data_IF_531941093084
#
_entry.id   IF_531941093084
#
_cell.length_a   1.000
_cell.length_b   1.000
_cell.length_c   1.000
_cell.angle_alpha   90.00
_cell.angle_beta   90.00
_cell.angle_gamma   90.00
#
_symmetry.space_group_name_H-M   'P 1'
#
loop_
_entity.id
_entity.type
_entity.pdbx_description
1 polymer ?
#
# COMPACT_ATOMS: atom_id res chain seq x y z
N UNK A 1 -5.08 2.44 3.53
CA UNK A 1 -5.18 1.15 2.66
C UNK A 1 -5.16 -0.24 3.39
N UNK A 2 -4.76 0.24 4.75
CA UNK A 2 -5.25 -1.16 5.96
C UNK A 2 -6.62 -1.41 5.98
N UNK A 3 -7.71 -0.19 6.00
CA UNK A 3 -9.20 -0.26 6.09
C UNK A 3 -9.73 -0.77 4.96
N UNK A 4 -9.20 -0.61 3.64
CA UNK A 4 -9.92 -1.35 2.55
C UNK A 4 -9.27 -2.58 1.75
N UNK A 5 -7.88 -2.59 2.11
CA UNK A 5 -7.59 -3.95 1.63
C UNK A 5 -7.38 -3.75 -0.12
N UNK A 6 -7.51 -2.60 -0.47
CA UNK A 6 -7.63 -2.02 -2.01
C UNK A 6 -7.45 -0.86 -2.23
N UNK A 7 -5.75 -1.06 -2.88
CA UNK A 7 -5.37 0.45 -3.71
C UNK A 7 -6.04 1.25 -4.17
N UNK A 8 -7.19 0.74 -4.85
CA UNK A 8 -7.88 1.03 -6.02
C UNK A 8 -8.61 2.25 -4.88
N UNK A 9 -9.33 1.26 -3.84
CA UNK A 9 -10.29 2.04 -2.72
C UNK A 9 -9.73 3.13 -1.85
N UNK A 10 -8.35 3.38 -1.84
CA UNK A 10 -7.76 3.61 -0.92
C UNK A 10 -7.30 5.05 -1.97
N UNK A 11 -7.43 5.05 -3.02
CA UNK A 11 -6.80 6.30 -3.61
C UNK A 11 -7.94 7.63 -4.21
N UNK A 12 -9.23 6.53 -4.03
CA UNK A 12 -10.19 7.38 -4.11
C UNK A 12 -10.49 8.09 -2.79
N UNK A 13 -10.22 7.40 -1.60
CA UNK A 13 -10.20 8.18 -0.21
C UNK A 13 -9.32 9.36 -0.32
N UNK A 14 -7.81 9.05 -0.51
CA UNK A 14 -6.61 9.84 -0.40
C UNK A 14 -7.14 10.73 -1.83
N UNK A 15 -7.95 11.41 -2.85
CA UNK A 15 -8.40 11.98 -4.06
C UNK A 15 -7.08 11.80 -4.94
N UNK A 16 -6.42 10.62 -5.11
CA UNK A 16 -5.52 10.26 -6.05
C UNK A 16 -6.03 8.92 -6.84
N UNK A 17 -5.31 8.55 -8.02
CA UNK A 17 -5.03 8.03 -8.80
C UNK A 17 -4.58 6.39 -8.03
N UNK A 18 -4.91 5.58 -8.22
CA UNK A 18 -4.50 4.09 -7.63
C UNK A 18 -2.86 3.87 -8.34
N UNK A 19 -2.35 4.40 -9.79
CA UNK A 19 -1.24 4.31 -9.74
C UNK A 19 -0.37 5.45 -9.51
N UNK A 20 -0.73 6.66 -8.96
CA UNK A 20 -0.12 7.06 -8.14
C UNK A 20 0.36 6.95 -6.42
N UNK A 21 -1.01 6.12 -6.20
CA UNK A 21 -1.21 6.02 -4.34
C UNK A 21 0.29 4.70 -4.40
N UNK A 22 -0.10 4.05 -5.84
CA UNK A 22 0.54 2.83 -5.85
C UNK A 22 2.50 3.18 -5.72
N UNK A 23 2.93 3.81 -6.70
CA UNK A 23 3.86 4.65 -7.00
C UNK A 23 5.29 5.12 -5.58
N UNK A 24 3.84 6.43 -4.70
CA UNK A 24 4.40 6.67 -3.57
C UNK A 24 4.48 5.50 -3.11
N UNK A 25 4.05 4.49 -2.08
CA UNK A 25 4.34 3.58 -1.56
C UNK A 25 5.49 2.23 -1.81
N UNK A 26 5.18 2.50 -3.04
CA UNK A 26 6.30 2.09 -3.72
C UNK A 26 8.10 2.85 -3.27
N UNK A 27 8.09 3.82 -3.44
CA UNK A 27 9.02 4.58 -2.99
C UNK A 27 9.29 4.53 -1.55
N UNK A 28 8.50 4.67 -0.68
CA UNK A 28 8.56 4.90 0.96
C UNK A 28 8.87 3.42 1.22
N UNK A 29 8.68 2.21 0.73
CA UNK A 29 9.15 0.98 0.94
C UNK A 29 10.39 0.91 0.51
N UNK A 30 10.69 1.54 -0.57
CA UNK A 30 12.36 1.82 -1.30
C UNK A 30 13.49 2.29 -0.25
N UNK A 31 12.82 3.72 0.19
CA UNK A 31 13.37 4.59 1.06
C UNK A 31 13.48 3.79 2.52
N UNK A 32 12.40 2.83 3.11
CA UNK A 32 12.09 2.11 4.61
C UNK A 32 13.34 0.74 3.83
N UNK A 33 13.78 0.44 3.25
CA UNK A 33 14.18 -1.03 2.63
C UNK A 33 13.18 -2.09 3.03
N UNK A 34 11.79 -1.91 3.49
CA UNK A 34 11.00 -2.71 3.77
C UNK A 34 9.43 -2.86 3.30
N UNK A 35 9.34 -3.53 2.76
CA UNK A 35 8.24 -4.26 2.26
C UNK A 35 6.72 -4.03 3.13
N UNK A 36 5.88 -3.33 2.76
CA UNK A 36 4.86 -2.78 3.84
C UNK A 36 4.02 -3.29 3.41
N UNK A 37 3.18 -3.82 2.13
CA UNK A 37 2.39 -4.65 1.33
C UNK A 37 2.59 -5.90 0.83
N UNK A 38 1.90 -6.90 0.76
CA UNK A 38 2.08 -8.47 0.46
C UNK A 38 1.33 -8.13 -0.97
N UNK A 39 1.95 -8.02 -2.16
CA UNK A 39 1.10 -7.77 -3.49
C UNK A 39 0.84 -9.08 -4.02
N UNK A 40 1.29 -10.01 -3.56
CA UNK A 40 1.14 -11.57 -4.10
C UNK A 40 -0.12 -12.05 -3.68
N UNK A 41 -0.87 -11.44 -2.89
CA UNK A 41 -2.48 -12.10 -2.65
C UNK A 41 -3.41 -10.95 -2.47
N UNK A 42 -4.22 -11.37 -3.00
CA UNK A 42 -5.68 -10.47 -3.49
C UNK A 42 -6.59 -11.09 -2.92
N UNK A 43 -7.18 -10.32 -2.04
CA UNK A 43 -6.79 -9.07 -1.38
C UNK A 43 -5.49 -8.61 -0.79
N UNK A 44 -4.78 -7.51 -1.15
CA UNK A 44 -3.28 -7.46 -0.79
C UNK A 44 -3.43 -6.85 0.67
N UNK A 45 -2.51 -7.51 1.65
CA UNK A 45 -2.63 -7.21 2.70
C UNK A 45 -1.52 -7.30 3.42
N UNK A 46 -1.68 -5.72 4.59
CA UNK A 46 0.00 -5.15 5.10
C UNK A 46 0.60 -6.93 5.71
N UNK A 47 1.96 -6.25 5.36
CA UNK A 47 3.44 -7.47 6.18
C UNK A 47 2.80 -7.21 7.87
N UNK A 48 4.42 -8.06 8.35
CA UNK A 48 4.40 -8.08 9.86
C UNK A 48 4.80 -6.66 9.88
N UNK A 49 5.40 -6.26 9.09
CA UNK A 49 6.21 -4.70 9.50
C UNK A 49 4.98 -3.48 8.89
N UNK A 50 4.51 -3.75 7.77
CA UNK A 50 3.04 -2.59 7.35
C UNK A 50 2.68 -2.77 8.77
N UNK A 51 2.01 -3.94 9.79
CA UNK A 51 1.49 -3.27 10.95
C UNK A 51 1.96 -2.47 11.82
N UNK A 52 3.20 -2.50 12.18
CA UNK A 52 4.07 -2.02 12.87
C UNK A 52 4.62 -0.41 12.34
N UNK A 53 3.94 0.13 11.30
CA UNK A 53 3.69 1.23 10.80
C UNK A 53 2.58 2.10 10.63
#
# INVERSE_FOLDING_TARGET
VDRCRNFAQAARECFVTQPTLSMQIQKLEDYLQVIIFDRSKSPVVPTPMGKKV
#
